data_IF_255552187365
#
_entry.id   IF_255552187365
#
_cell.length_a   1.000
_cell.length_b   1.000
_cell.length_c   1.000
_cell.angle_alpha   90.00
_cell.angle_beta   90.00
_cell.angle_gamma   90.00
#
_symmetry.space_group_name_H-M   'P 1'
#
loop_
_entity.id
_entity.type
_entity.pdbx_description
1 polymer ?
#
# COMPACT_ATOMS: atom_id res chain seq x y z
N UNK A 1 -4.16 5.23 4.94
CA UNK A 1 -2.71 5.26 4.10
C UNK A 1 -2.00 5.95 5.27
N UNK A 2 -2.30 6.92 6.23
CA UNK A 2 -1.62 7.18 7.45
C UNK A 2 -0.48 6.22 8.46
N UNK A 3 -1.35 5.23 9.06
CA UNK A 3 -0.95 4.11 9.74
C UNK A 3 -0.02 2.87 9.46
N UNK A 4 -0.82 2.52 7.99
CA UNK A 4 -0.16 1.47 7.50
C UNK A 4 1.49 1.96 6.71
N UNK A 5 1.78 3.56 6.45
CA UNK A 5 3.24 3.64 6.17
C UNK A 5 3.96 3.64 7.18
N UNK A 6 3.32 3.88 8.47
CA UNK A 6 3.99 4.17 9.67
C UNK A 6 4.59 2.83 10.21
N UNK A 7 4.05 2.27 10.49
CA UNK A 7 4.11 0.60 10.69
C UNK A 7 5.23 0.02 9.88
N UNK A 8 5.10 0.21 8.66
CA UNK A 8 5.91 0.46 7.56
C UNK A 8 7.72 0.74 8.08
N UNK A 9 7.68 1.94 7.84
CA UNK A 9 8.53 2.69 8.42
C UNK A 9 9.48 2.40 9.72
N UNK A 10 8.43 1.89 10.86
CA UNK A 10 8.92 1.57 12.13
C UNK A 10 9.56 0.27 11.84
N UNK A 11 9.21 -0.61 11.05
CA UNK A 11 9.45 -2.18 11.08
C UNK A 11 10.85 -1.90 10.79
N UNK A 12 11.15 -1.14 9.48
CA UNK A 12 12.01 -0.77 8.69
C UNK A 12 13.20 -0.14 9.57
N UNK A 13 13.01 0.69 10.35
CA UNK A 13 14.03 1.03 11.48
C UNK A 13 14.46 0.05 12.27
N UNK A 14 13.24 -0.71 13.01
CA UNK A 14 13.63 -2.05 14.07
C UNK A 14 14.97 -2.95 12.70
N UNK A 15 14.42 -3.06 11.23
CA UNK A 15 15.39 -4.06 10.54
C UNK A 15 17.05 -3.49 10.28
N UNK A 16 16.73 -1.92 10.35
CA UNK A 16 18.14 -1.22 10.34
C UNK A 16 19.05 -1.87 11.58
N UNK A 17 17.92 -1.35 13.05
CA UNK A 17 18.97 -1.24 14.56
C UNK A 17 19.40 -2.85 14.34
N UNK A 18 18.25 -3.85 14.42
CA UNK A 18 18.70 -4.83 14.47
C UNK A 18 20.04 -5.61 13.36
N UNK A 19 20.47 -4.97 12.33
CA UNK A 19 21.43 -5.34 11.46
C UNK A 19 22.82 -4.48 11.91
N UNK A 20 22.48 -3.40 12.48
CA UNK A 20 23.69 -2.50 12.88
C UNK A 20 24.45 -3.44 14.00
N UNK A 21 23.67 -4.06 14.99
CA UNK A 21 23.67 -4.91 16.11
C UNK A 21 24.35 -6.65 16.12
N UNK A 22 24.31 -6.90 14.95
CA UNK A 22 24.34 -8.05 14.55
C UNK A 22 25.56 -7.97 13.83
N UNK A 23 26.65 -8.44 14.32
CA UNK A 23 28.30 -8.43 13.84
C UNK A 23 28.64 -9.36 12.70
N UNK A 24 27.59 -9.21 11.50
CA UNK A 24 27.59 -9.69 10.12
C UNK A 24 28.41 -8.87 9.52
N UNK A 25 29.59 -9.72 9.12
CA UNK A 25 30.65 -10.24 8.19
C UNK A 25 30.20 -9.80 7.09
N UNK A 26 29.64 -8.42 6.84
CA UNK A 26 29.22 -8.15 5.50
C UNK A 26 30.09 -8.26 3.95
N UNK A 27 31.53 -8.73 4.24
CA UNK A 27 31.89 -8.95 3.05
C UNK A 27 31.49 -10.98 3.20
N UNK A 28 31.85 -11.19 3.99
CA UNK A 28 31.52 -12.71 3.57
C UNK A 28 29.58 -13.45 3.31
N UNK A 29 29.06 -11.76 3.84
CA UNK A 29 27.28 -12.03 3.35
C UNK A 29 27.43 -11.73 2.24
N UNK A 30 27.60 -10.45 1.47
CA UNK A 30 27.58 -10.21 -0.05
C UNK A 30 28.80 -11.51 -1.07
N UNK A 31 29.28 -11.91 -0.28
CA UNK A 31 29.75 -13.20 -0.89
C UNK A 31 29.23 -14.36 -1.32
N UNK A 32 28.15 -14.58 -0.15
CA UNK A 32 27.18 -15.67 -0.30
C UNK A 32 25.87 -15.47 -1.26
N UNK A 33 25.91 -16.39 -2.13
CA UNK A 33 24.85 -16.17 -2.85
C UNK A 33 23.72 -16.53 -2.50
N UNK A 34 22.91 -16.84 -1.93
CA UNK A 34 22.00 -17.59 -0.95
C UNK A 34 21.81 -15.79 -0.20
N UNK A 35 22.18 -14.75 0.49
CA UNK A 35 22.19 -13.87 0.67
C UNK A 35 21.95 -12.99 0.17
N UNK A 36 22.44 -12.83 -0.84
CA UNK A 36 21.80 -11.37 -1.86
C UNK A 36 20.28 -12.26 -2.55
N UNK A 37 20.54 -13.10 -2.62
CA UNK A 37 19.31 -14.22 -3.28
C UNK A 37 18.12 -13.93 -2.12
N UNK A 38 18.20 -13.77 -0.75
CA UNK A 38 17.02 -13.67 0.11
C UNK A 38 16.82 -12.51 0.51
N UNK A 39 17.88 -11.42 0.35
CA UNK A 39 17.24 -10.22 0.56
C UNK A 39 16.77 -9.32 -0.96
N UNK A 40 17.25 -10.01 -2.23
CA UNK A 40 16.34 -9.45 -3.35
C UNK A 40 15.00 -10.39 -3.41
N UNK A 41 14.63 -11.90 -3.09
CA UNK A 41 13.30 -12.31 -2.77
C UNK A 41 12.24 -11.48 -1.64
N UNK A 42 13.15 -11.32 -0.36
CA UNK A 42 12.23 -10.77 0.43
C UNK A 42 11.74 -9.52 0.35
N UNK A 43 13.10 -8.78 -0.26
CA UNK A 43 12.17 -7.35 -0.57
C UNK A 43 11.52 -7.21 -1.91
N UNK A 44 11.30 -8.11 -2.28
CA UNK A 44 10.69 -7.86 -3.70
C UNK A 44 9.32 -8.99 -3.82
N UNK A 45 9.17 -9.75 -2.92
CA UNK A 45 8.09 -10.49 -2.12
C UNK A 45 7.47 -8.79 -1.17
N UNK A 46 8.30 -8.28 -0.28
CA UNK A 46 7.59 -7.58 0.19
C UNK A 46 6.78 -6.39 -0.42
N UNK A 47 7.74 -6.02 -1.25
CA UNK A 47 7.07 -5.14 -2.60
C UNK A 47 6.04 -5.35 -3.30
N UNK A 48 6.11 -6.86 -3.66
CA UNK A 48 5.17 -7.13 -4.26
C UNK A 48 3.75 -7.49 -3.56
N UNK A 49 3.57 -7.74 -2.24
CA UNK A 49 2.39 -8.30 -1.44
C UNK A 49 2.00 -6.58 -1.42
N UNK A 50 2.72 -5.41 -1.17
CA UNK A 50 2.87 -4.42 -0.43
C UNK A 50 1.90 -3.63 -1.51
N UNK A 51 2.27 -3.75 -2.33
CA UNK A 51 1.70 -3.18 -4.17
C UNK A 51 0.43 -3.64 -4.52
N UNK A 52 0.24 -5.14 -4.31
CA UNK A 52 -1.00 -5.71 -4.76
C UNK A 52 -2.07 -5.33 -3.44
N UNK A 53 -1.57 -4.81 -1.89
CA UNK A 53 -2.76 -4.81 -0.96
C UNK A 53 -2.93 -3.35 -1.07
N UNK A 54 -1.92 -2.28 -1.71
CA UNK A 54 -2.17 -1.10 -1.59
C UNK A 54 -2.90 -0.55 -3.06
N UNK A 55 -2.85 -1.28 -4.11
CA UNK A 55 -3.94 -1.44 -4.80
C UNK A 55 -5.20 -1.45 -5.15
N UNK A 56 -5.69 -2.76 -4.00
CA UNK A 56 -6.79 -3.00 -3.41
C UNK A 56 -7.43 -2.39 -2.61
N UNK A 57 -6.70 -1.34 -1.62
CA UNK A 57 -6.99 -0.38 -1.01
C UNK A 57 -7.54 0.58 -1.77
N UNK A 58 -6.49 1.45 -2.63
CA UNK A 58 -6.94 2.16 -3.73
C UNK A 58 -8.19 1.96 -4.71
N UNK A 59 -8.93 0.51 -5.00
CA UNK A 59 -9.50 0.45 -5.79
C UNK A 59 -10.95 0.47 -5.10
N UNK A 60 -11.06 0.10 -3.69
CA UNK A 60 -12.35 0.24 -3.16
C UNK A 60 -12.50 1.58 -2.46
N UNK A 61 -11.14 2.28 -2.55
CA UNK A 61 -11.54 4.32 -2.37
C UNK A 61 -12.15 4.90 -3.27
N UNK A 62 -11.76 4.38 -4.76
CA UNK A 62 -12.41 4.89 -6.19
C UNK A 62 -13.90 4.41 -6.06
N UNK A 63 -13.91 3.48 -6.11
CA UNK A 63 -15.60 2.47 -6.28
C UNK A 63 -16.47 3.38 -5.40
N UNK A 64 -16.03 3.67 -4.26
CA UNK A 64 -16.61 4.66 -2.79
C UNK A 64 -17.38 5.48 -3.71
N UNK A 65 -16.15 6.70 -3.99
CA UNK A 65 -16.23 7.87 -4.86
C UNK A 65 -17.06 7.89 -5.21
N UNK A 66 -17.18 7.08 -6.86
CA UNK A 66 -18.19 7.13 -7.62
C UNK A 66 -19.28 6.54 -6.95
N UNK A 67 -19.68 5.63 -6.78
CA UNK A 67 -21.00 5.39 -5.79
C UNK A 67 -21.62 6.96 -5.23
N UNK A 68 -20.60 7.80 -4.51
CA UNK A 68 -21.15 8.80 -4.18
C UNK A 68 -21.87 10.09 -5.06
N UNK A 69 -20.56 9.92 -6.14
CA UNK A 69 -20.85 10.75 -6.92
C UNK A 69 -22.09 10.56 -8.02
N UNK A 70 -22.41 9.02 -8.27
CA UNK A 70 -23.93 8.38 -8.84
C UNK A 70 -24.72 8.65 -8.07
N UNK A 71 -25.08 8.80 -6.67
CA UNK A 71 -25.99 9.29 -5.74
C UNK A 71 -25.91 10.17 -5.98
N UNK A 72 -25.61 11.31 -5.92
CA UNK A 72 -25.31 12.75 -5.79
C UNK A 72 -26.11 13.41 -7.42
N UNK A 73 -25.58 12.97 -8.80
CA UNK A 73 -26.28 12.92 -9.77
C UNK A 73 -27.56 12.54 -10.12
N UNK A 74 -27.95 10.92 -9.35
CA UNK A 74 -29.22 10.48 -9.28
C UNK A 74 -30.80 11.79 -8.58
N UNK A 75 -29.94 12.71 -7.43
CA UNK A 75 -30.51 12.71 -6.55
C UNK A 75 -30.82 14.55 -7.43
N UNK A 76 -29.84 15.24 -7.97
CA UNK A 76 -30.51 16.01 -8.85
C UNK A 76 -31.24 15.87 -10.19
N UNK A 77 -30.97 14.97 -10.61
CA UNK A 77 -31.76 14.60 -12.03
C UNK A 77 -33.32 14.07 -11.19
N UNK A 78 -33.51 13.80 -10.31
CA UNK A 78 -34.99 13.42 -9.58
C UNK A 78 -35.43 14.90 -8.84
N UNK A 79 -35.01 15.83 -8.61
CA UNK A 79 -35.29 17.57 -8.05
C UNK A 79 -35.70 18.29 -9.67
N UNK A 80 -34.49 17.94 -10.75
CA UNK A 80 -34.81 18.75 -11.76
C UNK A 80 -36.52 18.23 -12.30
N UNK A 81 -36.60 16.59 -12.39
CA UNK A 81 -37.74 16.35 -13.06
C UNK A 81 -38.81 15.77 -11.96
N UNK A 82 -39.10 16.47 -10.65
CA UNK A 82 -39.78 17.22 -9.86
C UNK A 82 -40.42 18.62 -10.28
N UNK A 83 -39.03 19.48 -10.32
CA UNK A 83 -39.79 20.38 -11.12
C UNK A 83 -39.92 20.90 -12.44
N UNK A 84 -40.35 20.09 -13.19
CA UNK A 84 -40.25 20.84 -15.25
C UNK A 84 -42.05 19.30 -14.65
N UNK A 85 -42.00 19.02 -13.79
CA UNK A 85 -43.69 18.28 -13.90
C UNK A 85 -44.84 19.20 -12.88
N UNK A 86 -44.41 20.38 -12.49
CA UNK A 86 -45.16 20.64 -11.69
C UNK A 86 -45.63 22.31 -12.41
#
# INVERSE_FOLDING_TARGET
>A
MKYTTIIGILLFAIGIGLFSFAELQLDRLFINKEFIVGIFLGSGLGFFLGGIVGWAYKRRKIKREEAIRKAAEAVVITEQKSEENN
#
